data_IF_092944551288
#
_entry.id   IF_092944551288
#
_cell.length_a   1.000
_cell.length_b   1.000
_cell.length_c   1.000
_cell.angle_alpha   90.00
_cell.angle_beta   90.00
_cell.angle_gamma   90.00
#
_symmetry.space_group_name_H-M   'P 1'
#
loop_
_entity.id
_entity.type
_entity.pdbx_description
1 polymer ?
#
# COMPACT_ATOMS: atom_id res chain seq x y z
N UNK A 1 -27.25 -25.06 -6.10
CA UNK A 1 -26.60 -24.41 -4.70
C UNK A 1 -25.87 -23.61 -4.59
N UNK A 2 -26.18 -22.39 -4.64
CA UNK A 2 -24.43 -20.86 -4.79
C UNK A 2 -24.25 -20.86 -3.44
N UNK A 3 -23.36 -21.82 -3.05
CA UNK A 3 -22.63 -21.41 -1.86
C UNK A 3 -21.91 -19.73 -1.91
N UNK A 4 -22.76 -18.81 -1.24
CA UNK A 4 -22.73 -17.47 -1.21
C UNK A 4 -21.36 -17.34 -0.39
N UNK A 5 -20.61 -17.49 -1.29
CA UNK A 5 -18.91 -16.91 -0.78
C UNK A 5 -18.77 -15.75 -0.09
N UNK A 6 -18.82 -15.79 1.10
CA UNK A 6 -18.29 -14.68 2.25
C UNK A 6 -16.82 -13.76 1.15
N UNK A 7 -17.32 -12.36 0.81
CA UNK A 7 -16.65 -11.79 0.18
C UNK A 7 -15.53 -11.29 1.03
N UNK A 8 -13.97 -11.73 0.57
CA UNK A 8 -13.19 -11.55 1.23
C UNK A 8 -12.62 -9.72 1.45
N UNK A 9 -12.26 -9.63 3.07
CA UNK A 9 -12.62 -8.04 3.33
C UNK A 9 -10.92 -8.41 3.93
N UNK A 10 -10.56 -7.26 3.31
CA UNK A 10 -9.17 -6.70 3.99
C UNK A 10 -9.34 -5.48 5.00
N UNK A 11 -8.48 -6.22 6.39
CA UNK A 11 -8.34 -4.96 7.08
C UNK A 11 -7.63 -4.18 6.88
N UNK A 12 -7.52 -2.56 6.84
CA UNK A 12 -6.65 -1.82 6.26
C UNK A 12 -5.02 -1.76 6.84
N UNK A 13 -4.51 -2.20 7.74
CA UNK A 13 -3.05 -3.01 7.87
C UNK A 13 -2.67 -3.97 6.58
N UNK A 14 -3.84 -4.84 6.52
CA UNK A 14 -3.41 -6.21 5.56
C UNK A 14 -3.44 -5.42 3.66
N UNK A 15 -4.51 -4.53 3.72
CA UNK A 15 -4.46 -3.68 2.61
C UNK A 15 -3.20 -2.66 2.49
N UNK A 16 -2.59 -2.08 3.37
CA UNK A 16 -1.61 -1.73 3.41
C UNK A 16 -0.26 -2.13 3.03
N UNK A 17 -0.05 -3.41 4.14
CA UNK A 17 1.15 -4.27 3.85
C UNK A 17 1.28 -5.13 2.60
N UNK A 18 0.34 -5.64 1.86
CA UNK A 18 0.31 -6.01 0.98
C UNK A 18 0.91 -5.26 -0.86
N UNK A 19 0.10 -3.80 -0.47
CA UNK A 19 0.18 -2.36 -1.34
C UNK A 19 2.25 -2.43 -1.09
N UNK A 20 2.86 -2.07 -0.08
CA UNK A 20 4.07 -2.20 0.38
C UNK A 20 5.00 -3.68 -0.36
N UNK A 21 3.96 -4.37 -0.03
CA UNK A 21 5.10 -5.53 -0.51
C UNK A 21 5.40 -5.54 -2.09
N UNK A 22 3.82 -5.09 -2.81
CA UNK A 22 4.15 -4.82 -4.20
C UNK A 22 4.95 -3.81 -4.51
N UNK A 23 4.52 -3.11 -4.39
CA UNK A 23 5.70 -1.60 -4.41
C UNK A 23 7.08 -2.07 -4.54
N UNK A 24 7.59 -2.76 -3.53
CA UNK A 24 9.05 -2.89 -3.07
C UNK A 24 9.20 -4.39 -4.61
N UNK A 25 8.27 -5.53 -4.75
CA UNK A 25 8.84 -6.16 -5.99
C UNK A 25 8.51 -5.31 -7.15
N UNK A 26 7.66 -4.73 -7.62
CA UNK A 26 7.69 -3.70 -8.68
C UNK A 26 9.12 -2.71 -8.62
N UNK A 27 9.46 -2.15 -7.89
CA UNK A 27 10.88 -2.01 -8.02
C UNK A 27 12.07 -2.33 -8.03
N UNK A 28 11.96 -3.77 -7.36
CA UNK A 28 12.79 -4.96 -8.03
C UNK A 28 12.90 -5.36 -9.00
N UNK A 29 11.89 -5.57 -9.58
CA UNK A 29 11.71 -6.07 -10.56
C UNK A 29 11.70 -5.24 -12.18
N UNK A 30 11.74 -4.15 -11.76
CA UNK A 30 11.77 -2.77 -13.12
C UNK A 30 13.51 -3.48 -13.54
N UNK A 31 12.94 -3.27 -15.21
CA UNK A 31 14.07 -4.06 -16.37
C UNK A 31 14.06 -2.48 -16.92
N UNK A 32 13.36 -1.38 -17.00
CA UNK A 32 13.97 -0.59 -18.18
C UNK A 32 13.29 1.21 -16.54
N UNK A 33 13.76 2.32 -17.25
CA UNK A 33 13.48 3.09 -16.73
C UNK A 33 12.32 3.81 -17.07
N UNK A 34 11.39 3.27 -17.42
CA UNK A 34 9.48 3.64 -17.86
C UNK A 34 9.17 3.01 -16.67
N UNK A 35 9.48 1.73 -16.49
CA UNK A 35 8.81 0.61 -15.15
C UNK A 35 9.46 1.32 -14.44
N UNK A 36 10.44 1.49 -13.90
CA UNK A 36 10.89 1.70 -12.37
C UNK A 36 10.24 3.42 -12.32
N UNK A 37 10.38 4.24 -13.00
CA UNK A 37 9.55 5.66 -12.85
C UNK A 37 8.20 5.01 -12.55
N UNK A 38 7.99 4.25 -13.03
CA UNK A 38 5.92 3.86 -13.02
C UNK A 38 6.17 3.50 -11.32
N UNK A 39 7.03 2.66 -11.22
CA UNK A 39 7.30 2.06 -9.74
C UNK A 39 7.29 3.09 -8.67
N UNK A 40 8.41 3.89 -8.63
CA UNK A 40 8.52 4.92 -7.59
C UNK A 40 7.45 6.09 -7.65
N UNK A 41 6.52 6.42 -8.74
CA UNK A 41 5.37 6.98 -8.78
C UNK A 41 4.42 6.12 -7.58
N UNK A 42 3.83 4.94 -8.01
CA UNK A 42 3.10 4.27 -7.51
C UNK A 42 3.47 3.89 -6.42
N UNK A 43 4.72 3.98 -5.36
CA UNK A 43 5.67 3.82 -4.25
C UNK A 43 5.14 5.37 -3.55
N UNK A 44 5.75 6.49 -4.05
CA UNK A 44 5.16 7.65 -3.69
C UNK A 44 3.75 7.74 -3.23
N UNK A 45 2.71 7.53 -4.40
CA UNK A 45 1.31 7.62 -4.14
C UNK A 45 1.00 6.96 -2.67
N UNK A 46 1.70 5.72 -2.98
CA UNK A 46 1.05 4.94 -1.33
C UNK A 46 1.64 5.45 -0.12
N UNK A 47 2.60 5.76 -0.12
CA UNK A 47 3.81 6.27 1.27
C UNK A 47 3.12 8.02 1.42
N UNK A 48 2.22 8.40 0.53
CA UNK A 48 1.32 9.79 0.60
C UNK A 48 -0.19 9.04 1.49
N UNK A 49 -0.64 8.22 1.16
CA UNK A 49 -2.16 7.65 1.09
C UNK A 49 -1.85 7.05 2.82
N UNK A 50 -0.70 6.30 3.16
CA UNK A 50 -0.39 5.87 4.32
C UNK A 50 0.12 6.80 5.53
N UNK A 51 0.81 8.08 4.87
CA UNK A 51 1.12 9.18 5.87
C UNK A 51 -0.71 9.65 6.75
N UNK A 52 -1.07 10.23 5.35
CA UNK A 52 -2.40 10.49 5.70
C UNK A 52 -3.01 10.04 6.53
N UNK A 53 -3.06 8.58 6.16
CA UNK A 53 -3.99 7.68 7.05
C UNK A 53 -3.78 7.98 8.64
N UNK A 54 -2.67 7.64 8.79
CA UNK A 54 -1.44 7.24 10.05
C UNK A 54 -1.67 8.97 11.20
N UNK A 55 -1.57 10.03 10.32
CA UNK A 55 -2.05 11.45 11.30
C UNK A 55 -3.58 11.23 11.19
N UNK A 56 -4.35 10.86 10.25
CA UNK A 56 -5.85 10.98 10.59
C UNK A 56 -6.03 9.90 12.07
N UNK A 57 -5.49 9.14 11.76
CA UNK A 57 -5.82 7.75 12.80
C UNK A 57 -4.52 7.99 13.96
N UNK A 58 -3.60 9.11 14.22
CA UNK A 58 -2.90 9.07 15.45
C UNK A 58 -1.83 7.46 14.83
N UNK A 59 -1.94 6.67 14.06
CA UNK A 59 -1.03 5.86 14.12
C UNK A 59 0.79 6.34 14.16
N UNK A 60 1.55 5.72 14.81
CA UNK A 60 2.98 5.58 15.58
C UNK A 60 3.55 5.12 14.32
N UNK A 61 2.90 4.50 13.47
CA UNK A 61 3.78 3.83 12.26
C UNK A 61 2.78 4.31 11.23
N UNK A 62 3.56 4.56 9.91
CA UNK A 62 5.02 5.13 10.14
C UNK A 62 5.63 5.92 10.67
N UNK A 63 6.73 5.69 10.94
CA UNK A 63 7.70 6.95 11.23
C UNK A 63 7.36 8.13 10.18
N UNK A 64 7.40 8.91 10.93
CA UNK A 64 7.54 10.64 10.30
C UNK A 64 8.41 10.55 9.37
N UNK A 65 9.78 9.96 9.98
CA UNK A 65 11.59 10.31 9.42
C UNK A 65 11.59 9.48 8.03
N UNK A 66 10.95 8.22 8.19
CA UNK A 66 10.68 7.32 7.58
C UNK A 66 9.87 7.70 6.30
N UNK A 67 8.82 8.01 6.78
CA UNK A 67 7.59 8.70 5.52
C UNK A 67 8.37 9.76 4.54
N UNK A 68 9.41 10.97 5.64
CA UNK A 68 9.69 12.12 4.63
C UNK A 68 11.05 11.38 3.77
N UNK A 69 11.30 10.43 4.46
CA UNK A 69 12.64 10.19 3.39
C UNK A 69 12.17 9.19 2.53
N UNK A 70 11.04 8.60 2.04
CA UNK A 70 10.98 7.72 1.12
C UNK A 70 10.03 9.10 0.19
N UNK A 71 8.94 9.41 0.73
CA UNK A 71 8.77 10.81 0.17
C UNK A 71 9.71 11.90 -0.59
N UNK A 72 10.34 12.03 0.10
CA UNK A 72 12.20 12.60 -0.57
C UNK A 72 12.52 12.13 -1.76
N UNK A 73 12.89 10.61 -1.75
CA UNK A 73 13.76 10.04 -2.35
C UNK A 73 12.79 9.39 -3.62
N UNK A 74 11.65 9.21 -3.53
CA UNK A 74 10.48 8.92 -4.92
C UNK A 74 9.99 10.10 -5.76
N UNK A 75 10.04 11.14 -5.05
CA UNK A 75 10.39 12.28 -5.39
C UNK A 75 11.04 12.69 -6.70
N UNK A 76 11.95 12.30 -6.36
CA UNK A 76 13.27 12.56 -7.08
C UNK A 76 13.27 11.25 -8.20
N UNK A 77 12.51 10.63 -8.49
CA UNK A 77 12.56 9.51 -9.31
C UNK A 77 12.75 10.31 -10.81
N UNK A 78 13.85 9.75 -11.40
CA UNK A 78 15.19 10.49 -13.00
C UNK A 78 15.91 11.38 -12.37
N UNK A 79 16.26 11.71 -11.55
CA UNK A 79 17.29 12.19 -10.66
C UNK A 79 18.11 11.98 -10.30
N UNK A 80 19.32 11.24 -10.54
CA UNK A 80 20.42 10.59 -9.54
C UNK A 80 19.82 10.22 -8.18
N UNK A 81 18.88 9.33 -8.34
CA UNK A 81 18.55 8.30 -7.11
C UNK A 81 19.40 7.06 -6.80
N UNK A 82 20.20 7.15 -6.11
CA UNK A 82 21.48 5.79 -6.64
C UNK A 82 20.72 4.57 -5.98
N UNK A 83 21.55 3.22 -6.25
CA UNK A 83 21.11 2.29 -6.11
C UNK A 83 20.55 1.95 -4.87
N UNK A 84 21.85 2.19 -4.27
CA UNK A 84 21.63 2.24 -2.44
C UNK A 84 20.16 2.62 -1.94
N UNK A 85 19.92 3.35 -2.19
CA UNK A 85 18.56 4.48 -1.89
C UNK A 85 17.76 3.79 -2.39
N UNK A 86 17.25 2.81 -3.64
CA UNK A 86 16.22 2.64 -4.15
C UNK A 86 16.60 1.12 -3.14
N UNK A 87 17.82 0.00 -3.08
CA UNK A 87 17.85 -0.91 -1.73
C UNK A 87 16.94 -0.27 -0.52
N UNK A 88 17.57 0.29 -0.30
CA UNK A 88 16.98 0.81 1.29
C UNK A 88 15.08 1.37 0.74
N UNK A 89 14.80 1.89 -0.22
CA UNK A 89 13.35 1.87 -0.43
C UNK A 89 13.05 0.50 -0.52
N UNK A 90 13.36 -0.19 -1.03
CA UNK A 90 12.76 -1.70 -0.93
C UNK A 90 12.89 -2.28 0.18
N UNK A 91 13.77 -2.35 1.29
CA UNK A 91 13.90 -2.44 1.94
C UNK A 91 13.07 -1.68 3.32
N UNK A 92 12.70 -0.85 3.01
CA UNK A 92 11.78 0.14 4.38
C UNK A 92 10.38 -0.38 4.07
N UNK A 93 9.98 -0.62 2.54
CA UNK A 93 8.48 -1.15 2.41
C UNK A 93 8.40 -2.36 2.86
N UNK A 94 9.37 -3.74 2.69
CA UNK A 94 9.34 -4.98 2.83
C UNK A 94 9.09 -4.43 4.90
N UNK A 95 9.86 -4.11 5.69
CA UNK A 95 10.08 -3.46 6.53
C UNK A 95 8.14 -3.15 7.97
N UNK A 96 8.26 -2.27 6.74
CA UNK A 96 6.49 -1.58 7.01
C UNK A 96 5.70 -2.72 6.56
N UNK A 97 5.74 -3.41 5.61
CA UNK A 97 4.88 -4.80 5.42
C UNK A 97 4.73 -5.63 6.48
N UNK A 98 5.73 -6.17 6.94
CA UNK A 98 5.77 -6.76 7.77
C UNK A 98 5.40 -6.33 8.89
N UNK A 99 6.04 -5.41 9.70
CA UNK A 99 5.10 -4.39 10.54
C UNK A 99 3.56 -5.26 10.61
N UNK A 100 2.92 -3.68 9.51
CA UNK A 100 1.50 -4.00 9.71
C UNK A 100 0.97 -5.39 9.52
N UNK A 101 1.42 -6.58 8.64
CA UNK A 101 1.05 -7.52 9.27
C UNK A 101 0.88 -8.35 10.27
N UNK A 102 1.66 -7.92 11.49
CA UNK A 102 1.37 -8.10 12.92
C UNK A 102 2.13 -9.60 13.07
N UNK A 103 3.10 -10.09 11.91
CA UNK A 103 3.29 -11.10 12.56
C UNK A 103 2.38 -12.49 11.90
N UNK A 104 1.69 -12.14 11.15
CA UNK A 104 0.96 -12.99 9.75
C UNK A 104 1.73 -13.16 8.63
N UNK A 105 1.44 -14.48 8.48
CA UNK A 105 2.52 -14.97 7.36
C UNK A 105 1.90 -13.75 5.85
N UNK A 106 3.34 -13.55 4.84
CA UNK A 106 3.09 -12.68 4.10
C UNK A 106 1.93 -13.01 2.78
N UNK A 107 2.68 -14.67 2.81
CA UNK A 107 1.91 -15.16 1.42
C UNK A 107 0.47 -15.58 1.50
N UNK A 108 0.09 -15.71 2.91
CA UNK A 108 -1.97 -15.71 3.35
C UNK A 108 -2.24 -14.50 2.85
N UNK A 109 -1.69 -13.54 3.47
CA UNK A 109 -1.92 -12.10 3.15
C UNK A 109 -2.39 -11.17 2.05
N UNK A 110 -1.00 -11.88 1.00
CA UNK A 110 -1.24 -11.51 0.07
C UNK A 110 -2.45 -12.10 -0.48
N UNK A 111 -2.53 -13.96 -0.47
CA UNK A 111 -3.59 -14.48 -1.63
C UNK A 111 -4.82 -14.13 -1.17
N UNK A 112 -5.13 -13.57 -0.07
CA UNK A 112 -6.24 -13.22 0.78
C UNK A 112 -6.74 -11.71 -0.37
N UNK A 113 -5.53 -11.01 -0.37
CA UNK A 113 -5.98 -9.53 -0.92
C UNK A 113 -6.18 -9.82 -2.41
N UNK A 114 -5.44 -10.54 -3.19
CA UNK A 114 -5.67 -11.10 -4.37
C UNK A 114 -7.43 -11.81 -4.43
N UNK A 115 -7.55 -12.86 -3.79
CA UNK A 115 -8.83 -13.18 -4.15
C UNK A 115 -9.61 -12.08 -3.47
N UNK A 116 -9.93 -10.83 -2.94
CA UNK A 116 -10.42 -9.79 -2.23
C UNK A 116 -10.79 -8.68 -4.14
N UNK A 117 -9.37 -8.37 -4.31
CA UNK A 117 -9.12 -8.05 -6.30
C UNK A 117 -9.98 -8.55 -7.03
N UNK A 118 -9.63 -9.93 -7.23
CA UNK A 118 -10.32 -10.96 -8.03
C UNK A 118 -12.56 -10.81 -8.08
N UNK A 119 -12.83 -10.51 -6.84
CA UNK A 119 -13.96 -10.39 -6.76
C UNK A 119 -14.72 -9.16 -6.86
N UNK A 120 -13.70 -8.11 -6.35
CA UNK A 120 -14.10 -6.40 -6.60
C UNK A 120 -13.69 -5.84 -7.06
N UNK A 121 -12.57 -5.99 -7.57
CA UNK A 121 -11.11 -5.01 -8.93
C UNK A 121 -11.23 -5.45 -9.60
N UNK A 122 -10.70 -6.47 -10.23
CA UNK A 122 -10.97 -7.10 -11.72
C UNK A 122 -12.03 -7.38 -12.69
N UNK A 123 -13.07 -6.95 -12.23
CA UNK A 123 -14.67 -6.94 -12.75
C UNK A 123 -14.25 -5.43 -13.27
N UNK A 124 -13.74 -4.21 -12.95
CA UNK A 124 -13.86 -2.97 -13.64
C UNK A 124 -12.70 -2.79 -14.23
N UNK A 125 -11.64 -3.59 -14.53
CA UNK A 125 -10.12 -3.91 -14.93
C UNK A 125 -9.28 -2.70 -14.65
N UNK A 126 -9.34 -2.44 -12.72
CA UNK A 126 -8.41 -1.69 -11.89
C UNK A 126 -7.03 -3.08 -12.00
N UNK A 127 -6.00 -2.66 -12.27
CA UNK A 127 -4.77 -3.21 -11.09
C UNK A 127 -4.81 -3.55 -10.01
N UNK A 128 -4.31 -4.63 -9.66
CA UNK A 128 -4.34 -4.75 -7.97
C UNK A 128 -3.71 -3.84 -7.52
N UNK A 129 -2.47 -3.08 -7.77
CA UNK A 129 -1.75 -2.46 -6.91
C UNK A 129 -2.82 -1.02 -6.73
N UNK A 130 -3.02 -0.23 -7.96
CA UNK A 130 -4.42 0.79 -8.10
C UNK A 130 -5.33 0.44 -7.06
N UNK A 131 -5.81 -0.93 -6.84
CA UNK A 131 -7.05 -1.26 -6.38
C UNK A 131 -6.65 -1.16 -4.82
N UNK A 132 -5.58 -1.98 -4.45
CA UNK A 132 -5.20 -1.58 -3.47
C UNK A 132 -4.86 -0.19 -2.75
N UNK A 133 -4.46 0.71 -3.54
CA UNK A 133 -4.35 2.53 -3.38
C UNK A 133 -5.86 2.98 -2.60
N UNK A 134 -6.60 2.39 -3.57
CA UNK A 134 -7.88 3.37 -3.01
C UNK A 134 -9.12 2.45 -2.79
N UNK A 135 -8.39 1.26 -2.09
CA UNK A 135 -9.08 0.61 -0.56
C UNK A 135 -8.59 1.33 0.16
N UNK A 136 -7.61 1.46 0.27
CA UNK A 136 -6.75 2.26 1.71
C UNK A 136 -7.56 3.25 1.86
N UNK A 137 -7.54 4.19 0.67
CA UNK A 137 -8.27 5.32 1.06
C UNK A 137 -9.28 5.68 1.68
N UNK A 138 -9.88 4.28 0.75
CA UNK A 138 -11.41 4.24 0.68
C UNK A 138 -12.00 3.46 2.61
N UNK A 139 -11.33 2.98 3.01
CA UNK A 139 -11.20 2.36 4.67
C UNK A 139 -10.43 3.83 5.45
N UNK A 140 -9.60 4.17 4.83
CA UNK A 140 -9.40 5.49 5.55
C UNK A 140 -10.46 6.58 5.99
N UNK A 141 -10.98 7.12 4.57
CA UNK A 141 -12.14 7.66 4.97
C UNK A 141 -13.67 7.53 5.58
N UNK A 142 -14.33 5.62 5.38
CA UNK A 142 -15.21 5.58 5.93
C UNK A 142 -15.08 5.20 7.51
N UNK A 143 -13.82 5.14 7.91
CA UNK A 143 -13.68 4.85 9.71
C UNK A 143 -13.05 6.03 10.28
N UNK A 144 -12.97 7.27 9.84
CA UNK A 144 -12.93 9.01 9.87
C UNK A 144 -14.59 9.16 10.52
N UNK A 145 -15.59 8.81 9.41
CA UNK A 145 -17.06 8.86 9.72
C UNK A 145 -17.77 8.47 10.52
N UNK A 146 -17.13 7.20 10.73
CA UNK A 146 -17.91 6.79 11.80
C UNK A 146 -16.88 7.13 13.25
N UNK A 147 -16.18 7.89 13.37
CA UNK A 147 -15.75 8.53 14.65
C UNK A 147 -16.37 10.53 14.77
N UNK A 148 -16.30 10.93 13.57
CA UNK A 148 -16.88 12.03 13.43
C UNK A 148 -18.44 11.89 13.79
N UNK A 149 -19.39 11.12 13.95
CA UNK A 149 -20.35 10.98 14.11
C UNK A 149 -21.69 11.38 13.00
N UNK A 150 -22.81 11.30 12.74
CA UNK A 150 -23.63 12.24 12.36
C UNK A 150 -23.77 13.69 13.19
N UNK A 151 -23.62 14.95 12.80
CA UNK A 151 -24.32 16.35 13.30
C UNK A 151 -25.70 16.17 13.25
N UNK A 152 -26.19 15.69 14.42
CA UNK A 152 -27.60 15.93 14.74
C UNK A 152 -27.74 17.38 14.94
#
# INVERSE_FOLDING_TARGET
>A
MGSVSIPVRLTLPESSAVALTKAADDMADAHDTSCFVAALNVNHRLWQALSEIADAKGWTIPDRRIADFVMKTTHKAGRRTGDDQIETLIAINRDMAAQLAGGQDMETVTRRAELAWRERGRPYGVKLDQWLVGEMERKARLRHEAIAGPLA
#
